data_IF_680140763061
#
_entry.id   IF_680140763061
#
_cell.length_a   1.000
_cell.length_b   1.000
_cell.length_c   1.000
_cell.angle_alpha   90.00
_cell.angle_beta   90.00
_cell.angle_gamma   90.00
#
_symmetry.space_group_name_H-M   'P 1'
#
loop_
_entity.id
_entity.type
_entity.pdbx_description
1 polymer ?
#
# COMPACT_ATOMS: atom_id res chain seq x y z
N UNK A 1 18.59 60.37 28.16
CA UNK A 1 17.65 60.96 27.18
C UNK A 1 17.61 59.92 26.07
N UNK A 2 16.44 59.38 25.72
CA UNK A 2 16.24 58.41 24.87
C UNK A 2 16.13 58.84 22.91
N UNK A 3 15.93 57.41 22.62
CA UNK A 3 15.68 58.44 20.66
C UNK A 3 16.86 58.25 19.65
N UNK A 4 17.04 57.96 18.60
CA UNK A 4 16.08 56.87 17.38
C UNK A 4 17.48 56.34 16.66
N UNK A 5 17.66 54.77 16.55
CA UNK A 5 16.69 53.97 15.42
C UNK A 5 16.82 54.62 13.96
N UNK A 6 17.38 53.71 13.28
CA UNK A 6 16.71 53.18 11.85
C UNK A 6 17.92 52.91 11.24
N UNK A 7 17.95 51.85 10.39
CA UNK A 7 19.55 51.87 9.35
C UNK A 7 19.13 50.48 8.97
N UNK A 8 18.16 50.20 8.24
CA UNK A 8 17.76 48.74 7.33
C UNK A 8 18.56 48.47 6.37
N UNK A 9 19.31 47.40 5.94
CA UNK A 9 20.06 46.58 5.32
C UNK A 9 20.27 45.56 5.39
N UNK A 10 19.49 44.17 4.75
CA UNK A 10 19.66 43.85 3.08
C UNK A 10 20.11 42.61 3.56
N UNK A 11 19.53 41.62 3.57
CA UNK A 11 20.69 39.99 3.60
C UNK A 11 19.24 39.02 3.60
N UNK A 12 18.01 38.99 2.94
CA UNK A 12 17.42 37.84 2.52
C UNK A 12 18.16 37.07 1.73
N UNK A 13 18.75 35.87 2.11
CA UNK A 13 18.99 35.05 0.80
C UNK A 13 18.04 33.85 1.63
N UNK A 14 18.00 33.93 -0.64
CA UNK A 14 16.60 33.39 -0.97
C UNK A 14 17.19 31.30 -0.60
N UNK A 15 16.38 31.18 0.05
CA UNK A 15 16.75 29.93 -0.24
C UNK A 15 15.59 29.02 -0.84
N UNK A 16 15.36 29.65 -2.36
CA UNK A 16 14.60 28.84 -3.09
C UNK A 16 15.31 27.11 -3.67
N UNK A 17 15.84 26.14 -2.65
CA UNK A 17 16.20 25.25 -3.19
C UNK A 17 14.83 24.52 -4.30
N UNK A 18 15.39 24.35 -5.39
CA UNK A 18 14.50 23.79 -6.39
C UNK A 18 14.97 22.49 -5.85
N UNK A 19 13.96 21.77 -5.28
CA UNK A 19 13.66 20.51 -5.01
C UNK A 19 12.55 19.70 -6.64
N UNK A 20 13.76 19.83 -7.69
CA UNK A 20 13.27 18.76 -8.56
C UNK A 20 12.82 17.40 -7.92
N UNK A 21 11.98 16.81 -6.90
CA UNK A 21 11.42 15.35 -7.46
C UNK A 21 11.10 15.80 -8.74
N UNK A 22 11.66 14.76 -9.88
CA UNK A 22 10.99 14.91 -10.87
C UNK A 22 11.05 13.28 -11.12
N UNK A 23 10.21 12.10 -10.72
CA UNK A 23 10.15 10.98 -11.28
C UNK A 23 10.55 10.81 -12.88
N UNK A 24 11.79 10.34 -13.49
CA UNK A 24 12.14 9.93 -14.52
C UNK A 24 11.70 8.42 -14.45
N UNK A 25 10.63 8.06 -14.97
CA UNK A 25 9.66 6.66 -14.89
C UNK A 25 10.33 6.37 -15.93
N UNK A 26 11.36 5.33 -15.73
CA UNK A 26 11.80 4.30 -16.99
C UNK A 26 12.76 3.46 -16.16
N UNK A 27 12.71 2.52 -14.91
CA UNK A 27 14.03 2.17 -14.96
C UNK A 27 13.88 0.84 -15.77
N UNK A 28 15.02 0.86 -16.46
CA UNK A 28 15.31 -0.13 -17.80
C UNK A 28 16.35 -1.59 -17.39
N UNK A 29 16.31 -1.39 -15.83
CA UNK A 29 17.53 -2.41 -15.33
C UNK A 29 16.45 -3.66 -15.28
N UNK A 30 17.14 -4.65 -15.44
CA UNK A 30 16.13 -5.93 -15.67
C UNK A 30 15.86 -5.88 -13.98
N UNK A 31 14.83 -6.51 -13.81
CA UNK A 31 14.55 -7.07 -12.37
C UNK A 31 15.68 -7.93 -11.35
N UNK A 32 15.38 -6.69 -10.23
CA UNK A 32 16.35 -7.81 -9.57
C UNK A 32 16.06 -9.61 -9.19
N UNK A 33 17.07 -10.08 -9.34
CA UNK A 33 16.75 -11.86 -8.32
C UNK A 33 16.27 -11.71 -7.22
N UNK A 34 16.45 -10.33 -6.86
CA UNK A 34 15.52 -10.83 -4.96
C UNK A 34 14.42 -10.13 -5.22
N UNK A 35 13.50 -10.80 -4.85
CA UNK A 35 12.00 -10.46 -4.64
C UNK A 35 11.92 -8.96 -3.96
N UNK A 36 12.48 -8.65 -2.89
CA UNK A 36 12.38 -7.84 -2.07
C UNK A 36 12.68 -6.37 -2.63
N UNK A 37 13.93 -6.59 -3.21
CA UNK A 37 14.15 -5.22 -3.88
C UNK A 37 13.57 -4.80 -5.00
N UNK A 38 12.72 -6.41 -6.26
CA UNK A 38 12.07 -5.96 -7.19
C UNK A 38 10.43 -5.38 -6.34
N UNK A 39 9.86 -6.20 -4.97
CA UNK A 39 8.64 -5.41 -4.67
C UNK A 39 8.75 -3.78 -4.20
N UNK A 40 9.82 -3.49 -3.82
CA UNK A 40 9.83 -2.13 -3.51
C UNK A 40 10.67 -1.07 -4.64
N UNK A 41 10.83 -1.37 -5.91
CA UNK A 41 10.78 -1.09 -6.57
C UNK A 41 9.51 -0.78 -7.18
N UNK A 42 8.44 -1.49 -7.79
CA UNK A 42 7.19 -1.78 -8.38
C UNK A 42 6.36 -1.26 -7.79
N UNK A 43 5.75 -1.43 -6.72
CA UNK A 43 5.09 -0.99 -5.57
C UNK A 43 5.13 0.13 -4.75
N UNK A 44 6.30 0.61 -4.62
CA UNK A 44 7.14 1.62 -3.97
C UNK A 44 7.39 2.78 -4.49
N UNK A 45 8.21 2.28 -5.28
CA UNK A 45 9.27 2.92 -6.28
C UNK A 45 10.62 3.29 -5.59
N UNK A 46 11.09 2.38 -4.69
CA UNK A 46 12.16 2.71 -4.21
C UNK A 46 12.99 1.76 -4.17
N UNK A 47 14.00 1.78 -5.12
CA UNK A 47 15.16 1.15 -5.66
C UNK A 47 16.70 0.68 -4.23
N UNK A 48 16.75 2.02 -3.56
CA UNK A 48 17.52 1.80 -2.49
C UNK A 48 16.51 1.35 -0.95
N UNK A 49 16.86 0.76 0.16
CA UNK A 49 16.43 0.45 1.45
C UNK A 49 17.17 0.02 2.11
N UNK A 50 17.24 -0.11 3.44
CA UNK A 50 17.58 -0.94 4.44
C UNK A 50 16.73 -2.07 5.10
N UNK A 51 17.06 -3.56 5.49
CA UNK A 51 16.09 -4.15 6.03
C UNK A 51 14.76 -3.62 7.18
N UNK A 52 15.69 -2.87 8.04
CA UNK A 52 14.68 -2.01 9.18
C UNK A 52 13.48 -0.90 8.30
N UNK A 53 14.07 -0.31 7.29
CA UNK A 53 12.82 0.26 6.24
C UNK A 53 12.17 -0.57 5.61
N UNK A 54 12.65 -1.63 5.26
CA UNK A 54 11.54 -3.00 4.61
C UNK A 54 10.69 -3.38 5.98
N UNK A 55 10.76 -3.85 6.89
CA UNK A 55 10.55 -4.58 7.78
C UNK A 55 9.39 -3.47 8.42
N UNK A 56 9.27 -1.75 8.49
CA UNK A 56 8.64 -1.04 9.19
C UNK A 56 7.76 -0.73 7.81
N UNK A 57 8.00 -0.70 6.80
CA UNK A 57 6.86 -0.05 6.05
C UNK A 57 6.04 -1.05 5.52
N UNK A 58 6.10 -2.07 5.78
CA UNK A 58 4.95 -3.51 5.79
C UNK A 58 4.82 -3.39 7.44
N UNK A 59 4.86 -2.96 8.35
CA UNK A 59 4.43 -2.97 9.35
C UNK A 59 2.99 -2.21 9.20
N UNK A 60 1.92 -2.99 8.95
CA UNK A 60 0.73 -2.18 8.51
C UNK A 60 0.31 -1.14 9.19
N UNK A 61 0.09 -1.85 10.38
CA UNK A 61 -0.55 -1.36 11.85
C UNK A 61 0.11 -0.91 12.57
N UNK A 62 1.37 -0.55 12.25
CA UNK A 62 1.88 -0.11 13.68
C UNK A 62 2.53 -0.89 14.75
N UNK A 63 2.41 -2.09 14.90
CA UNK A 63 2.16 -2.36 15.81
C UNK A 63 3.84 -3.24 16.77
N UNK A 64 4.51 -3.52 15.21
CA UNK A 64 5.94 -3.92 15.65
C UNK A 64 6.33 -4.73 15.15
N UNK A 65 5.14 -6.07 14.61
CA UNK A 65 5.32 -7.62 14.41
C UNK A 65 5.06 -7.23 12.77
N UNK A 66 5.10 -8.37 12.04
CA UNK A 66 4.52 -9.17 10.86
C UNK A 66 3.97 -10.22 11.38
N UNK A 67 2.83 -10.54 11.12
CA UNK A 67 1.74 -10.93 11.60
C UNK A 67 1.03 -12.24 10.26
N UNK A 68 0.40 -13.03 10.06
CA UNK A 68 0.05 -13.99 8.54
C UNK A 68 -0.62 -12.68 8.15
N UNK A 69 -1.47 -12.00 8.42
CA UNK A 69 -2.52 -10.71 7.85
C UNK A 69 -0.91 -9.85 6.72
N UNK A 70 -0.32 -9.64 7.30
CA UNK A 70 0.80 -8.70 6.80
C UNK A 70 1.85 -9.48 5.60
N UNK A 71 1.75 -10.95 6.32
CA UNK A 71 2.53 -11.67 5.25
C UNK A 71 1.84 -11.43 4.12
N UNK A 72 0.52 -11.98 4.23
CA UNK A 72 -0.61 -11.72 2.95
C UNK A 72 -0.75 -10.96 2.41
N UNK A 73 -0.47 -9.10 2.91
CA UNK A 73 -1.14 -7.78 2.27
C UNK A 73 0.21 -8.33 1.34
N UNK A 74 1.68 -8.20 2.16
CA UNK A 74 2.58 -7.86 1.37
C UNK A 74 2.86 -8.48 -0.06
N UNK A 75 2.60 -9.94 0.18
CA UNK A 75 2.23 -10.70 -1.38
C UNK A 75 0.99 -10.40 -2.04
N UNK A 76 0.63 -9.64 -1.59
CA UNK A 76 -0.88 -9.37 -2.63
C UNK A 76 -1.81 -10.73 -2.25
N UNK A 77 -1.75 -11.45 -1.42
CA UNK A 77 -2.45 -13.05 -1.78
C UNK A 77 -3.83 -12.46 -1.81
N UNK A 78 -4.47 -11.67 -1.17
CA UNK A 78 -6.22 -10.96 -1.28
C UNK A 78 -6.47 -10.55 -2.43
N UNK A 79 -5.18 -10.12 -2.96
CA UNK A 79 -5.72 -9.32 -4.36
C UNK A 79 -6.22 -10.07 -5.79
N UNK A 80 -7.17 -9.42 -6.11
CA UNK A 80 -8.09 -10.09 -7.80
C UNK A 80 -7.17 -10.71 -8.48
N UNK A 81 -5.55 -10.38 -8.55
CA UNK A 81 -5.17 -10.65 -9.49
C UNK A 81 -4.89 -12.62 -8.84
N UNK A 82 -4.80 -12.95 -7.54
CA UNK A 82 -4.98 -14.30 -7.32
C UNK A 82 -6.31 -14.82 -6.54
N UNK A 83 -7.04 -13.97 -6.75
CA UNK A 83 -8.61 -15.05 -7.23
C UNK A 83 -8.80 -16.23 -7.36
N UNK A 84 -8.04 -16.75 -8.57
CA UNK A 84 -7.94 -18.11 -8.34
C UNK A 84 -6.94 -19.27 -7.93
N UNK A 85 -6.54 -18.33 -6.82
CA UNK A 85 -5.35 -19.15 -6.22
C UNK A 85 -6.12 -19.94 -4.93
N UNK A 86 -6.30 -21.38 -4.74
CA UNK A 86 -6.45 -22.25 -3.18
C UNK A 86 -6.15 -21.17 -2.40
N UNK A 87 -6.85 -21.13 -1.38
CA UNK A 87 -6.50 -20.90 0.37
C UNK A 87 -5.44 -21.40 0.87
N UNK A 88 -5.53 -23.11 0.82
CA UNK A 88 -4.42 -23.63 0.70
C UNK A 88 -3.07 -23.56 0.76
N UNK A 89 -3.01 -22.82 -0.93
CA UNK A 89 -1.49 -22.34 -1.47
C UNK A 89 -1.33 -20.78 -0.62
N UNK A 90 -1.92 -20.03 -0.53
CA UNK A 90 -2.22 -18.62 0.12
C UNK A 90 -1.53 -18.72 1.79
N UNK A 91 -2.03 -20.10 2.48
CA UNK A 91 -1.27 -20.39 3.59
C UNK A 91 -0.14 -20.77 3.47
N UNK A 92 0.39 -21.74 2.72
CA UNK A 92 1.61 -22.18 2.41
C UNK A 92 2.52 -21.28 2.18
N UNK A 93 2.23 -20.38 1.34
CA UNK A 93 3.03 -19.08 1.17
C UNK A 93 3.54 -18.10 2.21
N UNK A 94 2.50 -17.97 3.63
CA UNK A 94 2.52 -17.19 4.81
C UNK A 94 3.28 -18.33 5.24
N UNK A 95 3.23 -19.34 5.86
CA UNK A 95 4.19 -20.72 6.64
C UNK A 95 5.44 -20.55 5.67
N UNK A 96 5.90 -20.11 4.95
CA UNK A 96 7.32 -20.13 3.96
C UNK A 96 8.12 -19.25 4.21
N UNK A 97 6.96 -18.20 4.85
CA UNK A 97 7.75 -16.88 5.14
C UNK A 97 7.93 -16.77 6.81
N UNK A 98 7.27 -17.54 7.65
CA UNK A 98 7.12 -17.19 9.02
C UNK A 98 8.19 -18.56 9.19
N UNK A 99 8.59 -20.01 8.39
CA UNK A 99 9.51 -20.61 8.83
C UNK A 99 10.90 -19.99 8.77
N UNK A 100 11.09 -18.92 7.36
CA UNK A 100 12.12 -18.50 7.77
C UNK A 100 12.42 -17.28 8.86
N UNK A 101 11.52 -16.79 9.18
CA UNK A 101 11.73 -15.08 10.05
C UNK A 101 11.01 -15.97 11.94
N UNK A 102 9.97 -16.69 11.49
CA UNK A 102 9.77 -16.29 13.10
C UNK A 102 9.87 -17.96 13.64
N UNK A 103 11.61 -18.17 14.47
CA UNK A 103 12.71 -19.21 14.55
C UNK A 103 12.21 -19.42 16.24
N UNK A 104 11.49 -18.65 16.43
CA UNK A 104 11.02 -18.63 18.34
C UNK A 104 9.43 -19.74 17.92
N UNK A 105 8.77 -19.66 16.96
CA UNK A 105 7.34 -20.05 16.46
C UNK A 105 6.59 -19.38 17.50
N UNK A 106 6.19 -18.10 17.70
CA UNK A 106 5.73 -17.03 18.39
C UNK A 106 4.40 -16.62 17.54
N UNK A 107 3.73 -17.21 16.46
CA UNK A 107 3.09 -16.65 15.22
C UNK A 107 2.79 -15.09 15.06
N UNK A 108 4.34 -14.37 15.12
CA UNK A 108 4.37 -13.40 14.45
C UNK A 108 6.02 -13.01 14.36
N UNK A 109 6.46 -12.09 13.38
CA UNK A 109 7.70 -11.76 13.19
C UNK A 109 8.03 -10.30 13.94
N UNK A 110 8.95 -10.27 14.67
CA UNK A 110 9.41 -9.22 15.28
C UNK A 110 10.71 -8.33 14.46
N UNK A 111 10.85 -6.98 14.55
CA UNK A 111 11.92 -6.48 14.25
C UNK A 111 13.17 -7.16 13.99
N UNK A 112 13.46 -7.90 15.83
CA UNK A 112 15.10 -8.38 16.13
C UNK A 112 15.20 -9.88 15.30
N UNK A 113 13.29 -10.44 14.91
CA UNK A 113 13.59 -11.74 14.33
C UNK A 113 13.89 -11.47 12.91
N UNK A 114 13.47 -10.50 12.24
CA UNK A 114 13.61 -10.05 10.52
C UNK A 114 15.10 -9.90 10.35
N UNK A 115 15.84 -9.09 11.28
CA UNK A 115 16.90 -8.56 11.15
C UNK A 115 17.93 -9.25 11.67
N UNK A 116 17.98 -10.39 12.63
CA UNK A 116 18.48 -11.86 12.21
C UNK A 116 18.42 -13.00 11.72
N UNK A 117 17.26 -13.05 10.72
CA UNK A 117 16.82 -13.58 9.45
C UNK A 117 17.98 -13.06 8.60
N UNK A 118 17.90 -11.69 7.94
CA UNK A 118 18.45 -11.13 7.22
C UNK A 118 20.10 -11.11 7.11
N UNK A 119 20.32 -10.74 8.71
CA UNK A 119 22.28 -11.12 8.48
C UNK A 119 22.48 -12.50 8.90
N UNK A 120 21.61 -13.29 8.85
CA UNK A 120 21.97 -14.93 8.41
C UNK A 120 21.86 -15.29 7.10
N UNK A 121 21.45 -14.21 5.86
CA UNK A 121 22.05 -14.25 5.15
C UNK A 121 20.25 -15.09 4.43
N UNK A 122 18.84 -15.21 4.93
CA UNK A 122 17.54 -15.49 4.49
C UNK A 122 17.17 -14.35 3.63
N UNK A 123 16.09 -14.41 2.63
CA UNK A 123 15.69 -13.43 2.22
C UNK A 123 14.56 -13.93 2.04
N UNK A 124 13.23 -12.98 1.75
CA UNK A 124 11.73 -13.20 1.29
C UNK A 124 11.53 -14.09 -0.38
N UNK A 125 11.31 -15.07 -0.42
CA UNK A 125 11.47 -15.88 -1.26
C UNK A 125 10.47 -15.74 -2.52
N UNK A 126 10.86 -15.34 -3.76
CA UNK A 126 9.75 -15.44 -4.99
C UNK A 126 8.73 -16.72 -4.53
N UNK A 127 7.49 -16.71 -4.49
CA UNK A 127 6.29 -17.72 -4.74
C UNK A 127 5.68 -17.59 -5.71
N UNK A 128 6.12 -17.20 -6.33
CA UNK A 128 5.24 -16.68 -7.51
C UNK A 128 3.54 -16.35 -7.90
N UNK A 129 3.73 -15.34 -6.90
CA UNK A 129 2.18 -14.48 -6.67
C UNK A 129 2.18 -12.93 -7.25
N UNK A 130 3.12 -12.70 -7.94
CA UNK A 130 3.90 -11.35 -8.70
C UNK A 130 4.84 -10.60 -7.69
N UNK A 131 4.68 -8.94 -8.19
CA UNK A 131 5.87 -8.09 -7.08
C UNK A 131 4.58 -8.08 -5.64
N UNK A 132 3.91 -8.21 -5.58
CA UNK A 132 3.00 -8.04 -4.28
C UNK A 132 2.05 -6.94 -5.25
N UNK A 133 0.74 -6.93 -4.16
CA UNK A 133 -0.25 -5.43 -3.83
C UNK A 133 -0.92 -5.37 -3.08
N UNK A 134 -0.11 -4.09 -2.53
CA UNK A 134 -0.78 -4.00 -1.55
C UNK A 134 -1.71 -2.80 -0.61
N UNK A 135 -1.68 -2.18 -1.72
CA UNK A 135 -2.22 -0.23 -1.78
C UNK A 135 -3.46 -0.90 -1.86
N UNK A 136 -4.30 0.24 -2.20
CA UNK A 136 -5.71 0.22 -1.94
C UNK A 136 -6.23 0.54 -4.06
N UNK A 137 -7.22 0.17 -4.78
CA UNK A 137 -7.49 0.82 -5.42
C UNK A 137 -7.11 1.85 -6.51
N UNK A 138 -7.15 2.91 -5.62
CA UNK A 138 -6.74 4.27 -6.17
C UNK A 138 -5.06 4.03 -6.35
N UNK A 139 -4.29 3.31 -5.48
CA UNK A 139 -2.86 3.47 -5.32
C UNK A 139 -1.82 2.61 -6.34
N UNK A 140 -2.92 1.73 -6.20
CA UNK A 140 -2.46 0.47 -7.50
C UNK A 140 -3.12 0.82 -9.33
N UNK A 141 -4.13 2.09 -9.07
CA UNK A 141 -4.14 2.25 -10.54
C UNK A 141 -3.36 3.10 -11.01
N UNK A 142 -2.98 3.71 -9.95
CA UNK A 142 -1.63 5.04 -10.53
C UNK A 142 -0.72 4.82 -10.59
N UNK A 143 -0.35 3.54 -9.85
CA UNK A 143 0.85 2.75 -10.28
C UNK A 143 1.73 2.50 -11.27
N UNK A 144 0.52 1.25 -11.71
CA UNK A 144 0.70 0.01 -12.48
C UNK A 144 0.12 0.31 -13.66
N UNK A 145 -0.93 1.35 -13.55
CA UNK A 145 -1.43 1.58 -14.99
C UNK A 145 -1.60 3.32 -15.25
N UNK A 146 -2.08 4.56 -14.46
CA UNK A 146 -1.42 5.60 -14.60
C UNK A 146 -0.10 6.01 -15.22
N UNK A 147 0.66 5.48 -14.37
CA UNK A 147 1.94 6.52 -14.57
C UNK A 147 2.79 5.30 -15.53
N UNK A 148 2.32 4.33 -16.10
CA UNK A 148 2.72 3.59 -17.06
C UNK A 148 2.18 4.70 -18.60
N UNK A 149 0.84 4.66 -18.20
CA UNK A 149 0.13 5.47 -19.91
C UNK A 149 -0.35 6.07 -20.30
N UNK A 150 0.07 7.17 -19.15
CA UNK A 150 -0.83 8.43 -18.52
C UNK A 150 0.93 9.53 -18.32
N UNK A 151 0.30 10.48 -17.81
CA UNK A 151 1.42 11.64 -17.42
C UNK A 151 0.85 12.94 -17.08
N UNK A 152 1.54 13.66 -16.88
CA UNK A 152 1.14 15.21 -16.17
C UNK A 152 0.05 16.18 -17.26
N UNK A 153 0.16 15.82 -18.62
CA UNK A 153 0.05 16.40 -19.48
C UNK A 153 -1.68 15.88 -20.03
N UNK A 154 -2.02 14.62 -19.55
CA UNK A 154 -3.15 13.96 -19.32
C UNK A 154 -4.28 14.16 -19.05
N UNK A 155 -5.39 14.31 -20.30
CA UNK A 155 -6.94 14.42 -19.96
C UNK A 155 -7.93 13.51 -19.64
N UNK A 156 -9.23 13.88 -19.33
CA UNK A 156 -10.16 12.95 -18.99
C UNK A 156 -10.71 12.26 -20.85
N UNK A 157 -10.01 12.65 -21.50
CA UNK A 157 -10.74 12.77 -22.53
C UNK A 157 -9.69 11.34 -23.37
N UNK A 158 -8.31 11.17 -22.62
CA UNK A 158 -7.21 9.94 -23.01
C UNK A 158 -7.37 8.85 -22.49
N UNK A 159 -8.14 8.81 -21.07
CA UNK A 159 -8.67 7.87 -20.37
C UNK A 159 -9.29 7.14 -20.60
N UNK A 160 -8.93 6.33 -21.68
CA UNK A 160 -9.46 5.17 -22.41
C UNK A 160 -9.21 3.92 -22.47
N UNK A 161 -8.65 3.61 -21.80
CA UNK A 161 -7.43 2.25 -21.76
C UNK A 161 -8.77 1.32 -21.04
N UNK A 162 -9.30 0.10 -21.31
CA UNK A 162 -9.79 -1.08 -20.48
C UNK A 162 -9.50 -0.68 -19.22
N UNK A 163 -8.58 -0.59 -18.26
CA UNK A 163 -8.70 -0.29 -17.16
C UNK A 163 -8.88 0.73 -16.69
N UNK A 164 -8.28 2.04 -17.40
CA UNK A 164 -9.20 3.43 -16.76
C UNK A 164 -10.48 3.06 -17.11
N UNK A 165 -11.36 2.35 -17.58
CA UNK A 165 -12.74 2.12 -17.67
C UNK A 165 -13.26 1.38 -16.30
N UNK A 166 -12.41 0.84 -16.06
CA UNK A 166 -12.68 -0.69 -15.25
C UNK A 166 -12.17 0.24 -13.65
N UNK A 167 -11.52 0.71 -13.74
CA UNK A 167 -11.11 1.29 -12.00
C UNK A 167 -12.01 2.80 -12.24
N UNK A 168 -12.76 3.72 -12.67
CA UNK A 168 -13.56 4.50 -12.55
C UNK A 168 -14.73 3.73 -12.35
N UNK A 169 -15.04 2.65 -12.88
CA UNK A 169 -16.24 1.84 -12.71
C UNK A 169 -16.56 1.18 -11.43
N UNK A 170 -15.28 1.26 -11.09
CA UNK A 170 -15.17 -0.16 -9.66
C UNK A 170 -15.46 1.57 -8.55
N UNK A 171 -14.58 2.75 -9.31
CA UNK A 171 -15.07 3.55 -7.85
C UNK A 171 -16.06 4.28 -7.50
N UNK A 172 -16.75 4.64 -9.04
CA UNK A 172 -18.23 4.85 -8.86
C UNK A 172 -18.89 3.72 -7.70
N UNK A 173 -18.89 2.81 -7.91
CA UNK A 173 -19.51 1.66 -7.10
C UNK A 173 -19.32 1.71 -5.68
N UNK A 174 -18.08 2.00 -5.07
CA UNK A 174 -17.61 2.28 -3.97
C UNK A 174 -18.16 3.48 -3.57
N UNK A 175 -18.33 4.32 -4.26
CA UNK A 175 -19.01 5.91 -3.54
C UNK A 175 -20.23 5.62 -3.48
N UNK A 176 -20.81 4.85 -4.40
CA UNK A 176 -22.46 4.59 -4.46
C UNK A 176 -22.58 4.26 -3.26
N UNK A 177 -21.84 3.20 -2.81
CA UNK A 177 -21.98 2.05 -1.33
C UNK A 177 -21.74 2.69 -0.39
N UNK A 178 -21.06 3.67 -0.70
CA UNK A 178 -20.64 4.49 0.50
C UNK A 178 -21.75 5.22 0.97
N UNK A 179 -22.20 6.15 -0.01
CA UNK A 179 -23.32 7.45 0.20
C UNK A 179 -24.23 6.14 0.63
N UNK A 180 -24.35 5.03 0.36
CA UNK A 180 -25.99 4.48 0.98
C UNK A 180 -25.73 3.81 2.46
N UNK A 181 -24.21 3.29 2.79
CA UNK A 181 -23.75 3.14 4.09
C UNK A 181 -24.55 4.56 4.90
N UNK A 182 -24.20 5.69 4.51
CA UNK A 182 -23.62 6.59 5.26
C UNK A 182 -25.73 7.63 5.62
N UNK A 183 -26.31 6.89 4.40
CA UNK A 183 -27.93 7.06 4.51
C UNK A 183 -28.67 5.96 5.30
N UNK A 184 -27.74 4.65 5.62
CA UNK A 184 -27.87 4.12 6.81
C UNK A 184 -27.72 4.36 8.02
N UNK A 185 -26.57 4.90 8.23
CA UNK A 185 -26.05 5.07 9.69
C UNK A 185 -26.69 6.20 10.20
N UNK A 186 -27.35 7.45 9.29
CA UNK A 186 -28.30 8.19 9.70
C UNK A 186 -29.67 7.75 10.61
N UNK A 187 -29.82 6.49 10.31
CA UNK A 187 -30.98 6.28 10.69
C UNK A 187 -30.83 5.39 11.95
N UNK A 188 -31.33 5.71 12.75
CA UNK A 188 -31.38 5.51 14.44
C UNK A 188 -31.90 3.93 14.65
N UNK A 189 -32.80 3.67 13.71
CA UNK A 189 -33.03 2.46 13.93
C UNK A 189 -34.15 2.13 12.50
N UNK A 190 -33.28 1.02 11.80
CA UNK A 190 -33.27 0.11 10.41
C UNK A 190 -34.19 -0.63 11.08
N UNK A 191 -35.72 -0.89 10.70
CA UNK A 191 -37.06 -1.12 11.09
C UNK A 191 -36.94 -2.75 10.34
N UNK A 192 -35.70 -2.88 9.23
CA UNK A 192 -36.04 -3.74 8.51
C UNK A 192 -35.18 -5.35 9.58
N UNK A 193 -34.16 -4.60 10.12
CA UNK A 193 -33.06 -5.33 11.03
C UNK A 193 -33.91 -5.57 12.33
N UNK A 194 -35.06 -4.94 12.74
CA UNK A 194 -35.60 -5.58 13.55
C UNK A 194 -36.31 -7.00 13.99
N UNK A 195 -35.64 -7.85 14.62
CA UNK A 195 -36.56 -9.20 14.69
C UNK A 195 -37.91 -9.28 14.87
N UNK A 196 -38.49 -10.19 14.28
CA UNK A 196 -39.89 -10.10 14.54
C UNK A 196 -40.60 -10.16 16.09
N UNK A 197 -39.76 -10.92 16.87
CA UNK A 197 -40.07 -10.84 18.12
C UNK A 197 -40.50 -9.42 18.85
N UNK A 198 -40.07 -9.04 18.22
CA UNK A 198 -39.88 -7.06 19.02
C UNK A 198 -40.59 -6.43 17.87
N UNK A 199 -41.33 -7.03 16.72
CA UNK A 199 -42.31 -5.54 15.48
C UNK A 199 -43.58 -6.02 16.16
N UNK A 200 -44.29 -4.87 16.47
CA UNK A 200 -45.60 -4.72 17.16
C UNK A 200 -46.45 -4.59 15.57
N UNK A 201 -46.80 -5.75 15.50
CA UNK A 201 -48.37 -6.17 14.75
C UNK A 201 -49.60 -4.88 15.18
N UNK A 202 -49.48 -4.30 14.31
CA UNK A 202 -50.18 -3.07 13.98
C UNK A 202 -51.36 -3.61 13.03
#
# INVERSE_FOLDING_TARGET
MVTKLFGFAAGLLALSALTNAHGSHSNDEAPSDDWATRHMIEEHHIASFDPTSFFILHDYDSSGTWTPEEIRKTYGLNDESNAGVSEEKKQDAVRAVFELFDAGNTGFIDREDWLAGIAAGKRLPDLGFGPGHHGDLEYEYEIHHFEQYHGDDTTEADLTHPEDIEHFRKHDEQEDAAIALEKLEQIQVVAGNIPQKFRRNF
#
